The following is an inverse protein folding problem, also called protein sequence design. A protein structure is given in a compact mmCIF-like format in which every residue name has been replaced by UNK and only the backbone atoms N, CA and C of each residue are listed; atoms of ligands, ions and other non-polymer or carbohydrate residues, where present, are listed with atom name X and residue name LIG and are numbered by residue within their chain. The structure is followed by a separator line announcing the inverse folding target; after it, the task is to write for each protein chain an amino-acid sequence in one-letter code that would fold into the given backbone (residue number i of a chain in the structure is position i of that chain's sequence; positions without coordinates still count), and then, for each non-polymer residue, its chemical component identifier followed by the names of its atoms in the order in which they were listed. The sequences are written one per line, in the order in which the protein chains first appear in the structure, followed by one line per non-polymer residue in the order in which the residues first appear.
data_IF_784961151287
#
_entry.id   IF_784961151287
#
_cell.length_a   1.000
_cell.length_b   1.000
_cell.length_c   1.000
_cell.angle_alpha   90.00
_cell.angle_beta   90.00
_cell.angle_gamma   90.00
#
_symmetry.space_group_name_H-M   'P 1'
#
loop_
_entity.id
_entity.type
_entity.pdbx_description
1 polymer ?
#
# COMPACT_ATOMS: atom_id res chain seq x y z
N UNK A 1 -5.16 3.24 13.39
CA UNK A 1 -3.72 1.91 13.12
C UNK A 1 -3.06 2.85 12.33
N UNK A 2 -3.44 3.45 11.36
CA UNK A 2 -2.42 4.00 10.17
C UNK A 2 -0.93 4.42 10.72
N UNK A 3 -0.97 5.60 11.54
CA UNK A 3 0.11 5.79 11.95
C UNK A 3 0.92 4.96 12.61
N UNK A 4 0.53 4.07 13.63
CA UNK A 4 1.50 3.25 14.82
C UNK A 4 2.16 2.37 13.41
N UNK A 5 1.43 1.49 12.74
CA UNK A 5 1.93 0.32 12.27
C UNK A 5 3.02 1.37 10.91
N UNK A 6 2.74 2.55 10.72
CA UNK A 6 3.77 3.02 9.37
C UNK A 6 5.08 3.63 10.48
N UNK A 7 4.81 3.90 11.78
CA UNK A 7 6.30 4.36 12.34
C UNK A 7 6.80 3.38 13.00
N UNK A 8 6.31 2.08 13.29
CA UNK A 8 7.39 1.04 13.72
C UNK A 8 8.09 -0.10 12.38
N UNK A 9 7.72 0.99 11.22
CA UNK A 9 8.68 0.08 9.77
C UNK A 9 9.73 1.07 9.57
N UNK A 10 10.45 0.10 8.50
CA UNK A 10 11.96 1.32 8.32
C UNK A 10 10.94 1.87 7.19
N UNK A 11 11.92 3.08 6.81
CA UNK A 11 11.19 3.48 5.48
C UNK A 11 11.53 2.96 4.37
N UNK A 12 12.00 2.05 4.41
CA UNK A 12 12.19 1.06 2.72
C UNK A 12 11.29 -0.58 2.71
N UNK A 13 10.89 -1.03 3.89
CA UNK A 13 9.73 -1.86 4.37
C UNK A 13 8.57 -1.81 3.48
N UNK A 14 8.11 -2.32 2.98
CA UNK A 14 7.12 -2.27 1.60
C UNK A 14 5.87 -2.41 2.75
N UNK A 15 4.71 -1.87 2.08
CA UNK A 15 3.45 -1.21 2.80
C UNK A 15 2.30 -1.53 1.80
N UNK A 16 1.28 -2.06 1.82
CA UNK A 16 -0.23 -2.53 0.85
C UNK A 16 -1.09 -1.60 2.02
N UNK A 17 -2.20 -0.89 1.37
CA UNK A 17 -2.75 -0.64 1.82
C UNK A 17 -4.38 -0.75 1.04
N UNK A 18 -5.74 -0.87 1.81
CA UNK A 18 -6.81 -0.40 1.00
C UNK A 18 -7.54 0.85 0.32
N UNK A 19 -8.19 1.06 -0.84
CA UNK A 19 -8.80 2.22 -1.01
C UNK A 19 -9.06 3.03 0.10
N UNK A 20 -9.23 2.98 1.62
CA UNK A 20 -9.36 4.03 2.71
C UNK A 20 -8.06 4.46 3.07
N UNK A 21 -6.48 3.92 2.37
CA UNK A 21 -5.65 4.00 3.20
C UNK A 21 -4.85 5.53 2.67
N UNK A 22 -5.34 6.43 2.66
CA UNK A 22 -4.78 7.97 2.18
C UNK A 22 -3.88 8.12 3.66
N UNK A 23 -4.39 8.02 4.71
CA UNK A 23 -3.43 8.89 5.78
C UNK A 23 -2.76 6.98 6.19
N UNK A 24 -2.52 6.08 5.84
CA UNK A 24 -1.24 5.13 5.73
C UNK A 24 -0.25 5.75 4.31
N UNK A 25 -0.67 6.22 3.41
CA UNK A 25 0.22 6.71 2.43
C UNK A 25 0.65 7.91 2.81
N UNK A 26 0.23 8.67 3.26
CA UNK A 26 0.73 10.08 4.48
C UNK A 26 1.52 9.55 5.02
N UNK A 27 1.40 8.95 6.14
CA UNK A 27 1.80 8.54 7.22
C UNK A 27 3.32 8.30 6.73
N UNK A 28 3.65 6.89 5.14
CA UNK A 28 4.56 6.92 5.04
C UNK A 28 5.60 8.05 4.07
N UNK A 29 5.16 8.85 4.22
CA UNK A 29 5.94 10.24 4.10
C UNK A 29 5.46 10.97 2.26
N UNK A 30 4.26 10.70 1.82
CA UNK A 30 4.03 10.94 0.41
C UNK A 30 3.76 12.53 0.52
N UNK A 31 3.96 12.86 -0.64
CA UNK A 31 3.54 14.32 -0.66
C UNK A 31 2.38 14.61 -0.60
N UNK A 32 1.85 15.87 0.11
CA UNK A 32 0.32 16.03 0.17
C UNK A 32 -0.18 16.47 -1.25
N UNK A 33 0.95 17.17 -1.81
CA UNK A 33 0.70 18.00 -3.56
C UNK A 33 0.43 16.80 -4.25
N UNK A 34 1.06 15.90 -4.37
CA UNK A 34 1.06 14.08 -5.36
C UNK A 34 -0.18 13.44 -4.59
N UNK A 35 -0.93 13.51 -3.71
CA UNK A 35 -1.83 13.01 -3.38
C UNK A 35 -3.00 13.85 -4.22
N UNK A 36 -3.42 15.15 -3.50
CA UNK A 36 -4.06 15.77 -3.91
C UNK A 36 -4.35 15.98 -5.56
N UNK A 37 -3.22 15.81 -6.47
CA UNK A 37 -2.37 15.87 -7.49
C UNK A 37 -3.76 14.73 -8.32
N UNK A 38 -3.07 13.46 -7.59
CA UNK A 38 -3.99 12.29 -8.24
C UNK A 38 -5.33 11.91 -8.23
N UNK A 39 -5.91 12.40 -6.64
CA UNK A 39 -7.74 12.78 -6.56
C UNK A 39 -8.02 13.62 -7.28
N UNK A 40 -7.21 14.69 -7.67
CA UNK A 40 -8.22 15.67 -8.67
C UNK A 40 -7.47 15.75 -10.29
N UNK A 41 -7.29 14.08 -10.68
CA UNK A 41 -6.82 14.11 -12.10
C UNK A 41 -5.58 14.95 -12.26
N UNK A 42 -4.88 15.40 -11.57
CA UNK A 42 -3.74 16.10 -12.39
C UNK A 42 -2.43 15.67 -12.27
N UNK A 43 -2.00 16.00 -13.65
CA UNK A 43 -0.35 15.59 -14.19
C UNK A 43 0.81 15.24 -12.42
N UNK A 44 0.50 16.08 -12.10
CA UNK A 44 1.23 16.20 -10.62
C UNK A 44 0.85 15.27 -9.55
N UNK A 45 0.07 13.84 -9.98
CA UNK A 45 -0.49 12.92 -9.22
C UNK A 45 0.68 11.90 -9.46
N UNK A 46 0.69 11.24 -8.44
CA UNK A 46 1.43 10.11 -8.25
C UNK A 46 1.17 9.01 -9.68
N UNK A 47 0.01 8.76 -9.77
CA UNK A 47 0.01 7.85 -11.30
C UNK A 47 -0.18 9.10 -12.38
N UNK A 48 -0.09 10.31 -12.53
CA UNK A 48 -0.68 11.56 -13.55
C UNK A 48 -2.04 11.72 -12.93
N UNK A 49 -2.44 11.47 -12.25
CA UNK A 49 -4.00 11.93 -12.19
C UNK A 49 -5.06 10.54 -12.87
N UNK A 50 -4.49 9.49 -13.34
CA UNK A 50 -5.28 8.74 -13.73
C UNK A 50 -6.10 7.32 -12.77
N UNK A 51 -5.23 6.93 -11.31
CA UNK A 51 -5.93 6.12 -10.37
C UNK A 51 -6.44 6.38 -9.06
N UNK A 52 -6.28 7.47 -9.10
CA UNK A 52 -7.27 8.12 -8.01
C UNK A 52 -6.40 8.03 -6.69
N UNK A 53 -7.75 7.71 -5.70
CA UNK A 53 -7.51 7.33 -4.43
C UNK A 53 -7.30 5.71 -4.63
N UNK A 54 -7.86 5.15 -5.22
CA UNK A 54 -7.53 3.63 -5.06
C UNK A 54 -6.53 2.70 -5.48
N UNK A 55 -5.46 3.27 -6.13
CA UNK A 55 -4.36 3.49 -7.09
C UNK A 55 -2.89 4.15 -6.56
N UNK A 56 -2.77 4.85 -5.23
CA UNK A 56 -1.83 5.67 -4.76
C UNK A 56 -0.74 4.69 -4.79
N UNK A 57 0.46 4.80 -5.20
CA UNK A 57 1.90 4.37 -4.62
C UNK A 57 2.98 5.25 -4.88
N UNK A 58 3.78 4.83 -4.28
CA UNK A 58 5.09 5.35 -4.03
C UNK A 58 6.26 4.56 -3.86
N UNK A 59 6.63 3.66 -4.30
CA UNK A 59 7.38 2.97 -4.36
C UNK A 59 9.24 3.31 -3.93
N UNK A 60 8.98 4.60 -3.66
CA UNK A 60 10.82 5.28 -3.43
C UNK A 60 10.50 5.16 -1.26
N UNK A 61 8.97 5.24 -1.48
CA UNK A 61 8.86 5.44 0.14
C UNK A 61 8.49 3.65 0.73
N UNK A 62 8.38 2.69 -0.16
CA UNK A 62 8.01 1.28 0.14
C UNK A 62 6.13 1.46 0.13
N UNK A 63 5.63 2.30 0.32
CA UNK A 63 3.85 2.26 -0.54
C UNK A 63 3.94 1.76 -1.83
N UNK A 64 3.74 0.22 -2.22
CA UNK A 64 4.00 -0.76 -3.24
C UNK A 64 2.62 -0.58 -3.55
N UNK A 65 1.48 -0.44 -3.08
CA UNK A 65 0.37 0.16 -4.16
C UNK A 65 -0.99 0.48 -2.52
N UNK A 66 -2.31 1.34 -3.00
CA UNK A 66 -3.23 1.01 -2.42
C UNK A 66 -4.16 -0.06 -3.75
N UNK A 67 -5.19 -0.68 -2.96
CA UNK A 67 -6.02 -1.31 -3.74
C UNK A 67 -7.86 -1.04 -3.44
N UNK A 68 -8.18 -1.05 -4.56
CA UNK A 68 -9.77 -1.07 -4.37
C UNK A 68 -10.59 -2.43 -4.61
N UNK A 69 -9.84 -3.51 -4.67
CA UNK A 69 -10.34 -4.45 -4.48
C UNK A 69 -10.32 -5.40 -3.26
N UNK A 70 -11.80 -5.78 -2.49
CA UNK A 70 -11.17 -5.92 -1.30
C UNK A 70 -10.26 -7.48 -1.29
N UNK A 71 -9.41 -7.43 0.28
CA UNK A 71 -8.82 -8.93 0.27
C UNK A 71 -7.76 -8.90 -0.74
N UNK A 72 -7.54 -8.38 -1.87
CA UNK A 72 -6.66 -8.78 -2.94
C UNK A 72 -5.21 -8.26 -2.45
N UNK A 73 -5.07 -7.21 -1.30
CA UNK A 73 -3.52 -6.64 -0.90
C UNK A 73 -2.54 -7.79 -0.45
N UNK A 74 -3.65 -8.79 0.54
CA UNK A 74 -3.08 -9.99 1.27
C UNK A 74 -1.95 -11.07 0.28
N UNK A 75 -2.12 -11.49 -0.53
CA UNK A 75 -1.68 -12.20 -1.90
C UNK A 75 -0.25 -11.49 -2.38
N UNK A 76 -0.55 -10.28 -2.63
CA UNK A 76 0.57 -9.32 -3.30
C UNK A 76 1.18 -9.27 -2.08
N UNK A 77 1.07 -8.79 -0.50
CA UNK A 77 1.92 -8.91 0.00
C UNK A 77 2.78 -10.00 0.19
N UNK A 78 2.39 -11.21 0.01
CA UNK A 78 3.31 -12.48 -0.27
C UNK A 78 4.20 -12.26 -0.64
N UNK A 79 3.63 -11.91 -2.38
CA UNK A 79 4.95 -12.07 -3.49
C UNK A 79 5.55 -11.23 -2.92
N UNK A 80 5.54 -9.53 -1.98
CA UNK A 80 6.59 -9.04 -1.82
C UNK A 80 7.49 -9.82 -0.89
N UNK A 81 6.87 -10.35 0.24
CA UNK A 81 7.89 -11.20 1.38
C UNK A 81 8.80 -11.90 0.45
N UNK A 82 8.04 -12.93 -0.39
CA UNK A 82 8.93 -13.86 -0.84
C UNK A 82 9.78 -13.50 -1.66
N UNK A 83 9.49 -12.05 -2.59
CA UNK A 83 10.35 -11.57 -2.82
C UNK A 83 11.93 -10.49 -2.02
N UNK A 84 11.35 -10.81 -1.16
CA UNK A 84 12.60 -9.64 -0.21
C UNK A 84 13.11 -10.91 0.14
N UNK A 85 12.71 -12.21 0.73
CA UNK A 85 13.79 -13.39 1.01
C UNK A 85 14.33 -13.93 -0.22
N UNK A 86 13.94 -13.45 -1.51
CA UNK A 86 15.19 -14.55 -2.88
C UNK A 86 16.15 -13.34 -2.95
N UNK A 87 15.37 -12.13 -2.85
CA UNK A 87 16.90 -11.16 -2.70
C UNK A 87 17.61 -11.22 -1.67
N UNK A 88 17.21 -11.81 -0.49
CA UNK A 88 18.11 -11.52 0.77
C UNK A 88 18.32 -10.17 1.37
N UNK A 89 17.30 -8.87 0.64
CA UNK A 89 17.16 -8.16 1.46
C UNK A 89 16.10 -8.31 2.82
N UNK A 90 16.39 -7.68 3.40
CA UNK A 90 16.39 -8.04 5.05
C UNK A 90 14.59 -7.03 5.28
N UNK A 91 14.19 -6.74 4.37
CA UNK A 91 12.56 -5.76 4.46
C UNK A 91 11.67 -6.93 4.88
N UNK A 92 10.71 -6.16 5.47
CA UNK A 92 9.35 -6.60 5.39
C UNK A 92 7.96 -6.52 4.85
N UNK A 93 7.22 -6.89 4.78
CA UNK A 93 6.01 -6.33 4.30
C UNK A 93 4.85 -6.75 4.86
N UNK A 94 4.40 -4.73 5.21
CA UNK A 94 3.12 -4.94 6.11
C UNK A 94 1.50 -4.70 4.83
N UNK A 95 0.57 -5.88 5.49
CA UNK A 95 -0.85 -5.06 5.01
C UNK A 95 -1.76 -4.51 5.68
N UNK A 96 -2.58 -4.04 5.11
CA UNK A 96 -3.47 -3.94 6.00
C UNK A 96 -5.38 -4.26 5.06
N UNK A 97 -5.95 -4.21 5.24
CA UNK A 97 -7.25 -4.79 5.67
C UNK A 97 -8.69 -4.15 6.38
N UNK A 98 -9.73 -4.66 5.88
CA UNK A 98 -10.78 -4.21 6.64
C UNK A 98 -11.08 -5.56 6.85
N UNK A 99 -12.11 -5.61 7.66
CA UNK A 99 -12.71 -7.05 8.20
C UNK A 99 -13.62 -7.72 6.74
N UNK A 100 -14.64 -6.83 6.54
CA UNK A 100 -14.98 -7.95 5.34
C UNK A 100 -14.53 -8.56 4.35
N UNK A 101 -12.66 -7.85 4.17
CA UNK A 101 -11.96 -8.80 3.41
C UNK A 101 -11.88 -10.33 3.84
N UNK A 102 -12.00 -10.63 5.09
CA UNK A 102 -11.99 -12.16 5.82
C UNK A 102 -12.86 -13.00 5.39
N UNK A 103 -14.03 -12.36 4.24
CA UNK A 103 -14.82 -13.52 4.21
C UNK A 103 -13.92 -13.88 2.37
N UNK A 104 -13.51 -12.98 2.38
CA UNK A 104 -12.92 -12.74 0.61
C UNK A 104 -11.39 -14.18 0.02
N UNK A 105 -11.60 -14.86 -0.68
CA UNK A 105 -11.20 -16.08 -0.80
C UNK A 105 -9.55 -15.87 -1.13
N UNK A 106 -9.16 -14.42 -1.76
CA UNK A 106 -8.19 -14.38 -1.84
C UNK A 106 -7.15 -14.08 -0.23
N UNK A 107 -7.64 -13.64 0.75
CA UNK A 107 -7.29 -13.68 1.99
C UNK A 107 -6.93 -15.34 2.51
N UNK A 108 -7.83 -16.38 2.10
CA UNK A 108 -7.53 -17.30 2.59
C UNK A 108 -6.44 -18.03 2.10
N UNK A 109 -6.13 -17.63 0.73
CA UNK A 109 -4.80 -18.01 -0.08
C UNK A 109 -3.33 -17.53 0.16
N UNK A 110 -3.75 -16.38 1.16
CA UNK A 110 -2.71 -15.47 1.82
C UNK A 110 -2.53 -15.89 3.20
N UNK A 111 -2.82 -16.59 3.70
CA UNK A 111 -2.55 -17.57 5.12
C UNK A 111 -2.06 -18.75 5.15
#
# INVERSE_FOLDING_TARGET
AAAGVIAALRPDDYYITTYRGVADVLAKGASLEAVFGELLGRATGMSRGKGGTMHLADRERGMMLTTGIVGSGTPIANGLGLAAQLRGDDRITGVSFGDGATSIGALHEAL
#
